data_IF_844324073992
#
_entry.id   IF_844324073992
#
_cell.length_a   1.000
_cell.length_b   1.000
_cell.length_c   1.000
_cell.angle_alpha   90.00
_cell.angle_beta   90.00
_cell.angle_gamma   90.00
#
_symmetry.space_group_name_H-M   'P 1'
#
loop_
_entity.id
_entity.type
_entity.pdbx_description
1 polymer ?
#
# COMPACT_ATOMS: atom_id res chain seq x y z
N UNK A 1 -15.27 43.90 -18.59
CA UNK A 1 -14.46 43.65 -19.31
C UNK A 1 -13.65 42.91 -18.82
N UNK A 2 -13.27 42.30 -17.63
CA UNK A 2 -12.33 41.62 -16.76
C UNK A 2 -12.87 39.52 -16.79
N UNK A 3 -13.98 39.63 -17.21
CA UNK A 3 -14.46 38.64 -17.09
C UNK A 3 -14.29 37.80 -18.55
N UNK A 4 -14.00 38.31 -19.47
CA UNK A 4 -13.63 37.86 -20.56
C UNK A 4 -12.03 37.46 -20.55
N UNK A 5 -11.35 38.07 -19.95
CA UNK A 5 -9.97 38.10 -19.86
C UNK A 5 -9.68 36.26 -18.76
N UNK A 6 -10.72 36.41 -18.05
CA UNK A 6 -10.20 35.32 -17.04
C UNK A 6 -10.91 34.03 -18.22
N UNK A 7 -11.75 33.84 -18.99
CA UNK A 7 -12.45 33.26 -19.78
C UNK A 7 -11.32 32.64 -20.64
N UNK A 8 -10.66 33.46 -21.34
CA UNK A 8 -9.22 33.05 -22.08
C UNK A 8 -8.47 32.77 -21.60
N UNK A 9 -8.26 32.98 -20.82
CA UNK A 9 -6.83 32.23 -19.67
C UNK A 9 -6.86 31.03 -18.95
N UNK A 10 -8.16 30.42 -19.21
CA UNK A 10 -9.18 29.25 -18.75
C UNK A 10 -8.94 28.21 -19.95
N UNK A 11 -8.91 28.91 -20.63
CA UNK A 11 -9.23 28.18 -21.89
C UNK A 11 -8.03 27.53 -22.62
N UNK A 12 -6.97 28.80 -22.40
CA UNK A 12 -5.26 28.36 -22.82
C UNK A 12 -4.76 27.79 -21.86
N UNK A 13 -5.29 27.64 -20.41
CA UNK A 13 -4.59 26.83 -19.58
C UNK A 13 -4.88 25.15 -19.91
N UNK A 14 -5.98 24.90 -20.47
CA UNK A 14 -6.59 24.16 -20.59
C UNK A 14 -6.14 23.16 -21.94
N UNK A 15 -5.99 24.23 -23.05
CA UNK A 15 -5.70 23.86 -24.00
C UNK A 15 -3.86 23.25 -23.70
N UNK A 16 -3.49 24.29 -22.91
CA UNK A 16 -1.58 23.60 -22.74
C UNK A 16 -1.32 22.06 -22.41
N UNK A 17 -2.71 21.67 -21.40
CA UNK A 17 -2.35 20.18 -20.91
C UNK A 17 -2.63 19.33 -21.82
N UNK A 18 -2.95 19.61 -23.01
CA UNK A 18 -3.51 18.19 -23.76
C UNK A 18 -2.61 18.26 -24.79
N UNK A 19 -1.06 18.66 -24.58
CA UNK A 19 0.21 18.32 -25.74
C UNK A 19 1.15 17.94 -24.73
N UNK A 20 1.06 16.73 -24.41
CA UNK A 20 2.22 15.73 -23.88
C UNK A 20 1.86 13.89 -23.26
N UNK A 21 0.89 13.55 -24.40
CA UNK A 21 0.40 11.86 -24.14
C UNK A 21 1.60 11.69 -24.59
N UNK A 22 3.09 11.41 -24.31
CA UNK A 22 4.23 10.55 -24.93
C UNK A 22 3.16 9.16 -24.70
N UNK A 23 2.99 8.77 -25.45
CA UNK A 23 2.89 7.13 -25.27
C UNK A 23 4.82 6.70 -25.55
N UNK A 24 5.23 6.77 -24.50
CA UNK A 24 6.28 6.14 -24.29
C UNK A 24 5.87 4.53 -24.21
N UNK A 25 5.78 3.96 -25.49
CA UNK A 25 6.20 2.83 -26.00
C UNK A 25 7.26 2.23 -24.81
N UNK A 26 6.65 1.16 -24.19
CA UNK A 26 7.97 0.60 -23.34
C UNK A 26 7.90 -0.20 -24.76
N UNK A 27 9.14 -0.41 -25.49
CA UNK A 27 9.63 -1.41 -26.76
C UNK A 27 9.86 -2.73 -26.05
N UNK A 28 9.15 -3.88 -25.81
CA UNK A 28 9.45 -4.70 -25.20
C UNK A 28 10.68 -5.80 -25.74
N UNK A 29 10.70 -5.51 -27.37
CA UNK A 29 11.83 -5.71 -27.51
C UNK A 29 13.28 -5.04 -27.81
N UNK A 30 13.61 -4.40 -26.63
CA UNK A 30 15.48 -3.86 -26.10
C UNK A 30 15.39 -4.31 -24.94
N UNK A 31 14.94 -5.05 -24.50
CA UNK A 31 15.14 -5.39 -22.78
C UNK A 31 15.00 -6.57 -22.54
N UNK A 32 16.17 -7.67 -22.29
CA UNK A 32 16.44 -8.99 -22.70
C UNK A 32 15.77 -9.72 -21.80
N UNK A 33 15.10 -9.75 -20.56
CA UNK A 33 14.53 -10.12 -19.60
C UNK A 33 12.74 -10.13 -19.00
N UNK A 34 11.91 -10.96 -19.20
CA UNK A 34 10.73 -10.05 -19.30
C UNK A 34 10.26 -10.62 -18.06
N UNK A 35 11.12 -10.66 -16.96
CA UNK A 35 11.34 -9.81 -14.92
C UNK A 35 11.62 -8.62 -15.11
N UNK A 36 11.90 -8.49 -15.99
CA UNK A 36 12.89 -6.67 -15.99
C UNK A 36 11.94 -5.75 -16.39
N UNK A 37 10.73 -6.21 -17.69
CA UNK A 37 10.40 -5.52 -18.11
C UNK A 37 8.90 -5.75 -17.20
N UNK A 38 8.45 -6.58 -16.26
CA UNK A 38 7.17 -6.86 -15.31
C UNK A 38 7.60 -6.12 -14.38
N UNK A 39 8.62 -5.66 -13.69
CA UNK A 39 9.33 -4.99 -12.57
C UNK A 39 9.15 -3.67 -13.25
N UNK A 40 9.74 -2.95 -14.12
CA UNK A 40 9.71 -1.83 -14.65
C UNK A 40 8.17 -1.54 -14.51
N UNK A 41 7.23 -2.10 -15.24
CA UNK A 41 5.90 -1.84 -15.87
C UNK A 41 4.83 -1.90 -14.16
N UNK A 42 5.43 -2.37 -13.15
CA UNK A 42 4.75 -2.56 -11.41
C UNK A 42 5.12 -1.09 -11.27
N UNK A 43 6.94 -1.13 -11.22
CA UNK A 43 6.98 0.34 -10.47
C UNK A 43 6.59 1.68 -11.26
N UNK A 44 6.32 1.77 -12.59
CA UNK A 44 5.71 2.88 -13.83
C UNK A 44 4.43 2.59 -12.94
N UNK A 45 3.14 2.20 -12.89
CA UNK A 45 2.08 2.16 -12.43
C UNK A 45 1.94 2.25 -11.04
N UNK A 46 2.79 1.54 -10.16
CA UNK A 46 2.51 2.14 -8.51
C UNK A 46 3.00 3.58 -8.82
N UNK A 47 4.19 3.97 -9.35
CA UNK A 47 4.54 5.87 -9.29
C UNK A 47 3.27 6.62 -9.75
N UNK A 48 2.29 5.86 -10.55
CA UNK A 48 0.98 6.69 -10.85
C UNK A 48 -0.12 6.42 -10.20
N UNK A 49 -0.09 5.71 -9.40
CA UNK A 49 -1.34 4.62 -9.28
C UNK A 49 -1.89 5.96 -7.89
N UNK A 50 -1.86 6.68 -7.88
CA UNK A 50 -2.35 8.45 -6.77
C UNK A 50 -2.68 9.27 -7.46
N UNK A 51 -1.74 9.83 -8.17
CA UNK A 51 -1.40 10.52 -9.28
C UNK A 51 -2.05 10.57 -10.28
N UNK A 52 -2.92 9.61 -11.17
CA UNK A 52 -3.13 9.27 -12.75
C UNK A 52 -3.61 7.84 -12.32
N UNK A 53 -4.51 7.40 -12.17
CA UNK A 53 -4.75 6.22 -11.77
C UNK A 53 -5.35 5.81 -13.19
N UNK A 54 -6.20 6.28 -13.65
CA UNK A 54 -6.23 5.80 -15.66
C UNK A 54 -5.06 5.70 -16.41
N UNK A 55 -4.14 6.38 -16.09
CA UNK A 55 -2.87 5.98 -16.76
C UNK A 55 -2.44 4.65 -16.32
N UNK A 56 -2.50 4.44 -14.86
CA UNK A 56 -1.77 3.06 -13.89
C UNK A 56 -2.90 1.56 -14.46
N UNK A 57 -4.08 1.98 -14.91
CA UNK A 57 -5.06 0.83 -15.40
C UNK A 57 -4.74 0.67 -16.71
N UNK A 58 -4.38 1.55 -17.61
CA UNK A 58 -4.96 1.39 -19.23
C UNK A 58 -2.98 0.54 -19.64
N UNK A 59 -2.44 1.41 -18.69
CA UNK A 59 -1.15 0.78 -18.97
C UNK A 59 -0.49 -0.62 -18.13
N UNK A 60 -1.23 -1.21 -17.41
CA UNK A 60 -1.20 -2.65 -17.17
C UNK A 60 -2.06 -3.59 -17.87
N UNK A 61 -3.42 -2.92 -18.19
CA UNK A 61 -4.54 -4.08 -19.01
C UNK A 61 -3.80 -3.76 -20.15
N UNK A 62 -3.05 -3.03 -21.18
CA UNK A 62 -2.49 -3.36 -22.38
C UNK A 62 -0.88 -4.38 -22.22
N UNK A 63 -0.29 -3.99 -20.89
CA UNK A 63 0.55 -5.10 -20.77
C UNK A 63 0.45 -6.46 -20.50
N UNK A 64 -0.56 -6.51 -19.68
CA UNK A 64 -1.13 -8.03 -19.09
C UNK A 64 -1.56 -9.00 -20.70
N UNK A 65 -2.21 -7.93 -21.37
CA UNK A 65 -2.81 -8.41 -22.47
C UNK A 65 -2.00 -8.94 -23.19
N UNK A 66 -0.73 -8.96 -23.09
CA UNK A 66 0.75 -9.00 -24.29
C UNK A 66 1.66 -10.17 -23.61
N UNK A 67 1.37 -10.27 -22.21
CA UNK A 67 2.62 -10.71 -21.56
C UNK A 67 1.98 -13.05 -21.27
N UNK A 68 2.97 -13.53 -21.77
CA UNK A 68 2.57 -15.08 -22.25
C UNK A 68 2.95 -15.73 -20.95
N UNK A 69 3.79 -15.10 -20.07
CA UNK A 69 4.15 -15.72 -18.35
C UNK A 69 2.93 -15.92 -17.62
N UNK A 70 2.08 -17.03 -17.09
CA UNK A 70 1.29 -16.80 -16.55
C UNK A 70 1.81 -15.85 -14.86
N UNK A 71 3.30 -15.80 -14.21
CA UNK A 71 3.67 -15.55 -13.22
C UNK A 71 3.19 -14.19 -13.72
N UNK A 72 4.14 -13.55 -14.61
CA UNK A 72 3.66 -11.89 -14.88
C UNK A 72 2.96 -11.59 -15.04
N UNK A 73 1.75 -12.03 -15.90
CA UNK A 73 0.08 -11.94 -15.89
C UNK A 73 -0.58 -11.75 -14.50
N UNK A 74 0.00 -12.39 -13.46
CA UNK A 74 -0.78 -12.02 -12.52
C UNK A 74 0.18 -11.14 -10.98
N UNK A 75 1.38 -11.06 -11.80
CA UNK A 75 1.86 -10.17 -10.79
C UNK A 75 1.35 -8.45 -11.42
N UNK A 76 1.22 -8.34 -12.66
CA UNK A 76 0.36 -7.24 -13.32
C UNK A 76 -0.74 -7.06 -12.41
N UNK A 77 -1.78 -8.70 -12.65
CA UNK A 77 -2.97 -8.21 -11.93
C UNK A 77 -3.26 -7.67 -10.57
N UNK A 78 -2.23 -8.06 -9.87
CA UNK A 78 -1.80 -7.77 -8.39
C UNK A 78 -1.90 -5.96 -8.28
N UNK A 79 -0.84 -5.77 -9.25
CA UNK A 79 -0.92 -3.96 -9.25
C UNK A 79 -1.73 -3.53 -10.09
N UNK A 80 -2.94 -4.37 -10.97
CA UNK A 80 -4.42 -3.40 -11.70
C UNK A 80 -5.32 -3.57 -10.36
N UNK A 81 -5.42 -4.92 -9.26
CA UNK A 81 -5.68 -4.51 -8.02
C UNK A 81 -5.87 -3.69 -7.24
N UNK A 82 -4.54 -3.17 -7.13
CA UNK A 82 -4.04 -2.03 -6.20
C UNK A 82 -4.50 -0.71 -6.75
N UNK A 83 -4.51 -0.67 -8.05
CA UNK A 83 -4.76 0.59 -8.93
C UNK A 83 -6.85 0.18 -8.81
N UNK A 84 -7.38 -0.68 -8.38
CA UNK A 84 -8.92 -0.71 -8.12
C UNK A 84 -9.44 -0.07 -6.70
N UNK A 85 -7.81 -0.64 -5.82
CA UNK A 85 -8.30 0.40 -4.54
C UNK A 85 -8.42 1.45 -4.35
N UNK A 86 -6.96 1.78 -5.03
CA UNK A 86 -7.12 3.62 -4.85
C UNK A 86 -8.20 4.09 -5.74
N UNK A 87 -8.97 3.73 -6.42
CA UNK A 87 -9.82 4.13 -6.96
C UNK A 87 -11.23 3.35 -6.26
N UNK A 88 -11.32 2.98 -5.10
CA UNK A 88 -12.46 2.68 -4.48
C UNK A 88 -13.47 1.50 -4.98
N UNK A 89 -12.61 0.66 -6.01
CA UNK A 89 -13.21 -0.41 -6.17
C UNK A 89 -13.32 -1.31 -5.63
N UNK A 90 -13.71 -1.69 -5.03
CA UNK A 90 -13.35 -2.89 -3.37
C UNK A 90 -13.95 -4.36 -4.16
N UNK A 91 -15.03 -4.26 -4.94
CA UNK A 91 -15.62 -5.37 -5.65
C UNK A 91 -14.84 -5.67 -6.61
N UNK A 92 -14.17 -4.67 -7.06
CA UNK A 92 -12.57 -5.11 -8.36
C UNK A 92 -11.77 -6.24 -7.40
N UNK A 93 -11.63 -5.66 -6.68
CA UNK A 93 -10.27 -6.18 -5.98
C UNK A 93 -10.40 -7.29 -5.22
N UNK A 94 -11.65 -7.98 -4.95
CA UNK A 94 -12.06 -9.16 -4.26
C UNK A 94 -11.95 -10.25 -5.18
N UNK A 95 -12.73 -9.57 -6.73
CA UNK A 95 -12.72 -10.59 -7.71
C UNK A 95 -11.38 -10.63 -8.01
N UNK A 96 -10.35 -9.79 -8.43
CA UNK A 96 -9.18 -10.36 -9.15
C UNK A 96 -8.53 -11.00 -7.71
N UNK A 97 -8.22 -10.38 -6.45
CA UNK A 97 -7.64 -11.60 -5.84
C UNK A 97 -8.13 -12.74 -5.55
N UNK A 98 -9.35 -13.39 -5.28
CA UNK A 98 -9.82 -14.24 -5.70
C UNK A 98 -8.97 -14.99 -7.04
N UNK A 99 -8.66 -14.71 -8.08
CA UNK A 99 -8.43 -15.30 -9.30
C UNK A 99 -7.26 -15.27 -8.86
N UNK A 100 -6.32 -14.20 -8.23
CA UNK A 100 -4.68 -14.58 -8.12
C UNK A 100 -4.39 -16.29 -6.94
N UNK A 101 -5.46 -15.77 -6.22
CA UNK A 101 -4.97 -16.86 -4.72
C UNK A 101 -5.17 -18.29 -5.54
N UNK A 102 -5.73 -18.26 -6.48
CA UNK A 102 -6.65 -19.46 -7.10
C UNK A 102 -5.34 -20.06 -8.23
N UNK A 103 -4.28 -18.58 -8.99
CA UNK A 103 -3.25 -19.51 -9.49
C UNK A 103 -2.25 -19.74 -8.48
N UNK A 104 -1.60 -18.55 -6.72
CA UNK A 104 -1.25 -19.55 -5.87
C UNK A 104 -1.38 -20.80 -5.85
N UNK A 105 -2.52 -21.25 -5.33
CA UNK A 105 -2.87 -22.18 -4.78
C UNK A 105 -2.33 -23.49 -5.93
N UNK A 106 -2.31 -23.17 -7.16
CA UNK A 106 -1.89 -24.41 -8.35
C UNK A 106 -0.13 -24.00 -8.72
N UNK A 107 0.20 -23.49 -8.14
CA UNK A 107 1.35 -23.06 -8.68
C UNK A 107 2.36 -23.61 -7.96
N UNK A 108 3.81 -24.37 -8.23
CA UNK A 108 4.79 -24.49 -7.64
C UNK A 108 5.40 -23.92 -6.65
N UNK A 109 5.83 -24.31 -5.67
CA UNK A 109 6.50 -23.27 -4.43
C UNK A 109 7.50 -22.50 -5.16
N UNK A 110 7.73 -20.84 -5.05
CA UNK A 110 8.91 -20.12 -5.10
C UNK A 110 8.66 -19.02 -4.46
N UNK A 111 9.66 -18.29 -4.68
CA UNK A 111 9.76 -16.70 -3.46
C UNK A 111 8.98 -15.73 -4.42
N UNK A 112 8.41 -15.92 -5.72
CA UNK A 112 7.73 -15.07 -6.00
C UNK A 112 6.19 -15.60 -6.01
N UNK A 113 5.91 -16.73 -5.96
CA UNK A 113 4.41 -16.90 -5.64
C UNK A 113 4.41 -16.64 -4.14
N UNK A 114 4.97 -16.49 -3.29
CA UNK A 114 5.12 -16.31 -1.91
C UNK A 114 4.66 -14.67 -1.81
N UNK A 115 5.40 -13.87 -2.20
CA UNK A 115 5.29 -12.88 -2.33
C UNK A 115 3.94 -12.16 -2.68
N UNK A 116 3.17 -13.20 -4.19
CA UNK A 116 2.06 -12.51 -4.29
C UNK A 116 1.06 -13.19 -3.74
N UNK A 117 1.29 -14.02 -2.98
CA UNK A 117 -0.22 -14.53 -2.13
C UNK A 117 -0.06 -13.08 -0.96
N UNK A 118 1.01 -13.33 -0.55
CA UNK A 118 0.93 -12.45 0.78
C UNK A 118 0.88 -10.94 0.07
N UNK A 119 1.01 -10.37 -0.68
CA UNK A 119 0.81 -9.20 -1.06
C UNK A 119 -0.92 -9.46 -1.59
N UNK A 120 -1.59 -10.30 -2.18
CA UNK A 120 -3.18 -10.24 -2.06
C UNK A 120 -3.98 -10.62 -1.14
N UNK A 121 -3.30 -11.13 -0.40
CA UNK A 121 -3.85 -11.58 1.09
C UNK A 121 -4.10 -10.42 1.91
N UNK A 122 -3.10 -9.34 1.89
CA UNK A 122 -2.33 -7.97 2.57
C UNK A 122 -3.67 -7.22 1.72
N UNK A 123 -3.95 -6.74 0.82
CA UNK A 123 -4.99 -6.12 0.04
C UNK A 123 -6.25 -6.82 0.12
N UNK A 124 -6.68 -8.07 0.55
CA UNK A 124 -7.96 -8.40 1.04
C UNK A 124 -8.08 -8.15 2.56
N UNK A 125 -7.04 -8.36 3.48
CA UNK A 125 -7.29 -7.45 4.57
C UNK A 125 -7.69 -6.07 4.86
N UNK A 126 -7.59 -5.20 4.01
CA UNK A 126 -7.30 -3.76 3.56
C UNK A 126 -8.59 -3.23 2.90
N UNK A 127 -9.26 -4.30 2.01
CA UNK A 127 -10.75 -4.28 1.69
C UNK A 127 -11.68 -4.30 2.75
N UNK A 128 -11.34 -5.29 3.62
CA UNK A 128 -11.98 -5.90 4.95
C UNK A 128 -11.93 -4.25 5.91
N UNK A 129 -10.96 -3.79 5.99
CA UNK A 129 -10.76 -2.96 7.06
C UNK A 129 -11.52 -1.77 6.34
N UNK A 130 -11.67 -1.54 5.20
CA UNK A 130 -12.25 -0.06 3.98
C UNK A 130 -13.89 -0.73 4.16
N UNK A 131 -14.18 -2.21 4.35
CA UNK A 131 -16.07 -2.02 4.77
C UNK A 131 -16.06 -2.17 5.90
N UNK A 132 -15.11 -1.81 6.86
CA UNK A 132 -15.38 -1.25 8.58
C UNK A 132 -15.95 -3.32 8.85
N UNK A 133 -14.68 -3.85 8.50
CA UNK A 133 -14.92 -5.94 9.07
C UNK A 133 -13.80 -5.40 9.59
N UNK A 134 -13.17 -5.06 10.90
CA UNK A 134 -11.95 -4.86 11.73
C UNK A 134 -11.58 -6.47 11.82
N UNK A 135 -12.78 -7.33 12.18
CA UNK A 135 -12.16 -8.79 12.75
C UNK A 135 -11.77 -9.42 10.87
N UNK A 136 -12.53 -9.80 10.39
CA UNK A 136 -11.81 -9.99 8.82
C UNK A 136 -10.62 -9.42 8.63
N UNK A 137 -10.50 -8.08 8.73
CA UNK A 137 -8.95 -7.54 7.81
C UNK A 137 -8.14 -8.26 8.86
N UNK A 138 -8.35 -8.63 10.24
CA UNK A 138 -7.61 -9.17 11.08
C UNK A 138 -6.94 -10.45 10.44
N UNK A 139 -7.86 -11.29 10.27
CA UNK A 139 -7.66 -12.53 10.00
C UNK A 139 -6.48 -12.78 8.59
N UNK A 140 -6.75 -11.76 7.89
CA UNK A 140 -6.24 -11.44 6.17
C UNK A 140 -4.91 -11.53 6.62
N UNK A 141 -4.30 -10.27 7.42
CA UNK A 141 -3.24 -9.76 8.07
C UNK A 141 -2.91 -11.05 8.86
N UNK A 142 -3.75 -11.91 9.21
CA UNK A 142 -2.32 -12.82 10.56
C UNK A 142 -2.35 -13.94 9.52
N UNK A 143 -3.04 -14.28 8.22
CA UNK A 143 -2.93 -15.41 7.56
C UNK A 143 -1.17 -14.77 6.55
N UNK A 144 -0.81 -13.29 6.68
CA UNK A 144 0.05 -13.17 5.82
C UNK A 144 1.58 -12.90 6.49
N UNK A 145 1.21 -12.46 8.12
CA UNK A 145 2.19 -12.45 9.11
C UNK A 145 2.66 -13.90 9.36
N UNK A 146 1.80 -14.70 9.68
CA UNK A 146 2.51 -16.45 9.88
C UNK A 146 3.27 -17.14 8.48
N UNK A 147 2.98 -16.14 7.43
CA UNK A 147 3.27 -17.24 5.60
C UNK A 147 4.62 -16.53 5.82
N UNK A 148 4.86 -15.15 6.51
CA UNK A 148 6.05 -14.52 6.34
C UNK A 148 7.24 -15.00 7.36
N UNK A 149 7.04 -15.13 8.30
CA UNK A 149 7.56 -15.98 9.36
C UNK A 149 7.76 -16.82 9.23
N UNK A 150 6.82 -18.08 8.73
CA UNK A 150 7.38 -19.26 8.12
C UNK A 150 8.57 -19.32 7.18
N UNK A 151 8.51 -18.64 6.02
CA UNK A 151 9.58 -17.95 4.94
C UNK A 151 10.62 -17.27 5.19
N UNK A 152 10.61 -17.31 6.74
CA UNK A 152 12.19 -16.40 7.58
C UNK A 152 12.14 -14.75 6.66
N UNK A 153 10.96 -14.47 6.20
CA UNK A 153 10.82 -13.06 5.32
C UNK A 153 10.95 -11.97 6.25
N UNK A 154 11.98 -11.82 7.39
CA UNK A 154 11.36 -10.82 8.26
C UNK A 154 11.72 -9.10 8.15
N UNK A 155 11.97 -9.01 6.75
CA UNK A 155 11.65 -7.77 6.34
C UNK A 155 10.04 -7.06 5.77
N UNK A 156 9.22 -7.99 5.43
CA UNK A 156 8.30 -7.62 5.27
C UNK A 156 7.42 -7.37 6.50
N UNK A 157 7.68 -7.93 7.60
CA UNK A 157 7.02 -8.16 9.11
C UNK A 157 6.82 -6.65 10.31
N UNK A 158 7.25 -5.96 9.43
CA UNK A 158 7.08 -4.66 10.30
C UNK A 158 5.86 -3.76 9.87
N UNK A 159 5.86 -4.19 8.26
CA UNK A 159 4.21 -3.56 7.75
C UNK A 159 3.14 -4.35 7.88
N UNK A 160 3.33 -5.14 8.55
CA UNK A 160 2.54 -6.26 8.08
C UNK A 160 1.63 -6.46 10.04
N UNK A 161 2.82 -6.14 10.89
CA UNK A 161 2.47 -6.06 12.22
C UNK A 161 2.02 -4.28 12.39
N UNK A 162 1.93 -3.50 11.27
CA UNK A 162 1.05 -2.21 11.26
C UNK A 162 -0.23 -2.16 11.00
N UNK A 163 0.13 -3.05 10.34
CA UNK A 163 -1.37 -2.98 9.52
C UNK A 163 -2.14 -4.29 10.51
N UNK A 164 -1.73 -4.82 11.55
CA UNK A 164 -2.36 -6.06 12.10
C UNK A 164 -3.16 -4.56 13.71
N UNK A 165 -2.08 -4.31 13.97
CA UNK A 165 -2.13 -2.92 15.14
C UNK A 165 -3.31 -1.88 14.68
N UNK A 166 -3.05 -1.58 13.49
CA UNK A 166 -4.11 -0.63 13.07
C UNK A 166 -5.66 -1.38 12.79
N UNK A 167 -5.88 -2.76 12.42
CA UNK A 167 -6.91 -3.67 12.30
C UNK A 167 -7.35 -3.60 14.14
N UNK A 168 -6.51 -4.34 15.29
CA UNK A 168 -6.91 -4.17 16.28
C UNK A 168 -7.51 -2.86 17.12
N UNK A 169 -7.08 -1.49 16.26
CA UNK A 169 -7.30 -0.39 17.28
C UNK A 169 -8.73 -0.38 16.54
N UNK A 170 -9.12 -0.38 15.47
CA UNK A 170 -10.67 -0.44 14.87
C UNK A 170 -11.42 -1.27 15.58
N UNK A 171 -10.99 -2.58 15.92
CA UNK A 171 -12.12 -3.42 17.12
C UNK A 171 -11.91 -3.17 18.48
N UNK A 172 -11.33 -1.78 18.69
CA UNK A 172 -10.70 -1.51 20.03
C UNK A 172 -10.12 -2.53 20.99
N UNK A 173 -9.66 -3.25 20.46
CA UNK A 173 -8.50 -4.21 20.84
C UNK A 173 -7.15 -3.44 21.41
N UNK A 174 -7.04 -2.31 22.00
CA UNK A 174 -5.91 -1.99 21.98
C UNK A 174 -4.87 -2.65 22.61
N UNK A 175 -4.80 -3.83 23.75
CA UNK A 175 -4.17 -4.61 24.02
C UNK A 175 -2.63 -5.02 23.07
N UNK A 176 -3.91 -5.84 21.95
CA UNK A 176 -3.38 -6.56 21.10
C UNK A 176 -2.76 -5.46 19.93
N UNK A 177 -2.94 -3.78 19.63
CA UNK A 177 -2.54 -2.91 19.32
C UNK A 177 -1.48 -2.59 19.42
N UNK A 178 -1.39 -2.18 21.02
CA UNK A 178 -0.39 -2.23 21.40
C UNK A 178 1.38 -3.00 21.00
N UNK A 179 0.96 -4.60 21.22
CA UNK A 179 1.66 -5.68 21.25
C UNK A 179 2.26 -5.61 19.91
N UNK A 180 1.32 -4.92 18.27
CA UNK A 180 1.89 -5.43 17.13
C UNK A 180 2.48 -3.79 16.79
N UNK A 181 2.06 -3.00 17.20
CA UNK A 181 2.74 -1.67 17.08
C UNK A 181 4.36 -1.69 17.77
N UNK A 182 4.45 -2.37 18.90
CA UNK A 182 5.76 -2.37 19.33
C UNK A 182 6.64 -3.61 18.47
N UNK A 183 5.88 -4.98 18.28
CA UNK A 183 6.31 -5.43 17.53
C UNK A 183 7.01 -4.93 15.78
N UNK A 184 6.42 -4.67 15.47
CA UNK A 184 6.82 -3.63 14.20
C UNK A 184 8.30 -3.16 14.58
N UNK A 185 8.11 -1.95 15.77
CA UNK A 185 8.98 -1.14 16.21
C UNK A 185 10.69 -2.02 16.71
N UNK A 186 10.37 -2.88 16.97
CA UNK A 186 11.52 -4.13 17.29
C UNK A 186 12.08 -4.56 16.28
N UNK A 187 11.25 -4.75 15.30
CA UNK A 187 11.74 -5.47 14.18
C UNK A 187 12.19 -4.22 13.06
N UNK A 188 11.47 -2.83 13.52
CA UNK A 188 12.55 -1.70 11.90
C UNK A 188 13.78 -1.83 13.17
N UNK A 189 14.02 -1.70 14.75
CA UNK A 189 15.72 -1.39 14.88
C UNK A 189 16.29 -2.76 14.44
N UNK A 190 15.65 -3.83 14.65
CA UNK A 190 16.66 -5.43 14.31
C UNK A 190 16.96 -5.29 13.02
N UNK A 191 16.45 -4.87 12.21
CA UNK A 191 16.48 -4.52 10.49
C UNK A 191 17.06 -3.51 10.14
N UNK A 192 17.88 -2.55 10.95
CA UNK A 192 18.25 -1.38 10.67
C UNK A 192 17.63 -0.57 10.03
N UNK A 193 16.26 -0.76 9.84
CA UNK A 193 15.11 0.23 8.75
C UNK A 193 15.18 1.10 8.94
N UNK A 194 15.11 2.14 7.68
CA UNK A 194 15.03 3.50 7.72
C UNK A 194 13.97 4.39 8.51
N UNK A 195 14.92 5.12 9.34
CA UNK A 195 13.20 5.95 10.36
C UNK A 195 12.38 6.27 9.89
N UNK A 196 12.23 6.78 8.89
CA UNK A 196 10.66 7.21 7.92
C UNK A 196 9.85 6.44 8.19
N UNK A 197 10.12 4.54 8.38
CA UNK A 197 9.08 3.74 8.79
C UNK A 197 8.59 3.77 10.32
N UNK A 198 9.14 4.84 10.85
CA UNK A 198 8.74 4.73 12.29
C UNK A 198 7.90 5.55 12.96
N UNK A 199 7.87 6.51 12.40
CA UNK A 199 6.46 7.82 12.36
C UNK A 199 5.20 7.40 13.02
N UNK A 200 4.37 6.26 11.69
CA UNK A 200 3.61 5.72 11.99
C UNK A 200 3.31 4.83 13.21
N UNK A 201 4.27 3.90 13.46
CA UNK A 201 4.75 3.18 14.78
C UNK A 201 4.35 4.10 15.54
N UNK A 202 4.83 5.30 16.13
CA UNK A 202 4.77 5.84 16.83
C UNK A 202 3.53 6.61 17.09
N UNK A 203 2.87 7.50 16.41
CA UNK A 203 1.89 7.62 16.18
C UNK A 203 0.65 6.74 16.93
N UNK A 204 0.29 5.73 16.24
CA UNK A 204 -0.30 5.01 16.19
C UNK A 204 -0.17 4.29 17.72
N UNK A 205 1.38 4.26 18.63
CA UNK A 205 1.48 3.92 19.97
C UNK A 205 1.14 4.69 20.93
N UNK A 206 0.67 5.84 20.57
CA UNK A 206 0.45 7.15 21.23
C UNK A 206 -1.09 7.16 21.07
N UNK A 207 -1.83 6.76 19.70
CA UNK A 207 -2.93 7.04 20.16
C UNK A 207 -3.95 5.97 20.87
N UNK A 208 -2.99 4.36 20.89
CA UNK A 208 -3.15 3.39 21.13
C UNK A 208 -3.31 3.58 23.12
N UNK A 209 -2.00 3.99 23.35
CA UNK A 209 -1.72 4.04 24.84
C UNK A 209 -2.63 5.76 25.48
N UNK A 210 -2.92 6.21 24.36
CA UNK A 210 -4.70 7.24 24.88
C UNK A 210 -5.53 6.12 25.22
N UNK A 211 -6.45 5.76 24.36
CA UNK A 211 -7.39 4.68 24.71
C UNK A 211 -6.77 3.77 25.64
N UNK A 212 -6.00 3.32 26.03
CA UNK A 212 -5.89 2.30 27.10
C UNK A 212 -5.50 3.43 28.78
N UNK A 213 -5.67 4.72 28.50
CA UNK A 213 -5.69 5.75 29.36
C UNK A 213 -4.10 6.04 30.03
N UNK A 214 -3.27 5.29 29.27
CA UNK A 214 -1.87 5.58 29.97
C UNK A 214 -1.58 6.83 28.98
N UNK A 215 -1.48 7.79 29.96
CA UNK A 215 -1.27 9.15 29.16
C UNK A 215 0.24 9.27 28.99
N UNK A 216 1.14 9.02 29.73
CA UNK A 216 2.46 8.91 30.19
C UNK A 216 3.18 8.20 28.96
N UNK A 217 2.88 7.29 28.82
CA UNK A 217 3.14 6.74 27.29
C UNK A 217 2.33 6.72 26.24
N UNK A 218 1.16 7.19 26.02
CA UNK A 218 0.92 7.92 25.53
C UNK A 218 1.34 9.24 24.90
N UNK A 219 1.68 10.56 25.88
CA UNK A 219 2.84 11.78 25.41
C UNK A 219 4.07 11.26 24.63
N UNK A 220 4.60 10.12 25.87
CA UNK A 220 5.85 9.94 25.29
C UNK A 220 6.25 9.75 23.80
N UNK A 221 4.90 8.37 23.36
CA UNK A 221 5.11 8.06 21.50
C UNK A 221 4.32 9.30 20.81
N UNK A 222 4.01 9.87 20.75
CA UNK A 222 3.49 11.48 20.44
C UNK A 222 4.80 11.85 20.37
N UNK A 223 5.78 12.45 21.42
CA UNK A 223 6.91 13.36 21.00
C UNK A 223 8.09 12.39 20.53
N UNK A 224 8.18 11.17 20.27
CA UNK A 224 8.85 10.24 19.49
C UNK A 224 8.40 10.33 18.14
N UNK A 225 7.22 10.34 18.20
CA UNK A 225 6.16 10.47 16.46
C UNK A 225 6.63 11.87 15.66
N UNK A 226 6.60 13.14 16.64
CA UNK A 226 7.00 13.80 16.70
C UNK A 226 8.29 14.81 16.26
N UNK A 227 9.16 13.55 16.66
CA UNK A 227 10.64 13.70 15.94
C UNK A 227 11.19 13.46 14.25
N UNK A 228 9.76 13.05 13.68
CA UNK A 228 9.55 13.23 12.52
C UNK A 228 9.10 14.13 12.03
N UNK A 229 8.32 15.01 12.35
CA UNK A 229 7.63 16.34 11.73
C UNK A 229 7.92 16.43 10.57
N UNK A 230 8.93 17.01 10.36
CA UNK A 230 9.88 17.31 9.02
C UNK A 230 9.83 16.90 8.20
N UNK A 231 10.03 15.19 8.20
CA UNK A 231 9.79 14.01 7.50
C UNK A 231 8.39 14.02 6.96
N UNK A 232 7.15 14.63 7.82
CA UNK A 232 5.66 14.44 7.23
C UNK A 232 5.78 14.56 6.20
N UNK A 233 4.36 14.26 5.39
CA UNK A 233 3.64 14.60 4.04
C UNK A 233 2.85 15.62 5.04
N UNK A 234 2.43 16.50 4.39
CA UNK A 234 1.00 17.37 4.32
C UNK A 234 0.31 16.93 5.52
N UNK A 235 -0.51 15.71 4.80
CA UNK A 235 -1.87 14.88 5.82
C UNK A 235 -1.48 14.26 6.86
N UNK A 236 0.21 13.94 6.92
CA UNK A 236 0.26 13.34 8.33
C UNK A 236 0.82 14.58 9.29
N UNK A 237 1.08 15.63 9.03
CA UNK A 237 1.37 16.57 9.92
C UNK A 237 0.29 17.51 10.76
N UNK A 238 -0.83 17.45 9.07
CA UNK A 238 -2.14 17.76 9.67
C UNK A 238 -2.98 16.82 11.00
N UNK A 239 -2.74 15.76 10.64
CA UNK A 239 -3.42 14.52 11.65
C UNK A 239 -2.56 14.91 12.61
N UNK A 240 -1.24 14.73 13.18
CA UNK A 240 -0.10 14.30 14.07
C UNK A 240 -0.74 16.01 14.90
N UNK A 241 -0.73 17.58 14.37
CA UNK A 241 -0.96 18.27 14.92
C UNK A 241 -2.19 18.45 15.75
N UNK A 242 -3.49 17.65 14.94
CA UNK A 242 -5.44 17.42 15.63
C UNK A 242 -5.07 16.73 16.49
N UNK A 243 -4.62 15.62 16.85
CA UNK A 243 -4.72 14.26 17.81
C UNK A 243 -3.36 14.24 19.26
N UNK A 244 -2.65 15.74 19.14
CA UNK A 244 -1.70 15.57 20.03
C UNK A 244 -2.25 16.82 21.76
#
# INVERSE_FOLDING_TARGET
MVDRYIQGVIVFICSLLFVCGCDEHVDISETGDEDDIVTLLERKAMDSLFTNNAYSRSLLRKNMSQTADSLSYYRLMNVYSKACFAASQFDSVVYYSRIILHFCQKSSDSPQIHDLFSATYNMMGNVWGRWNFPDSAVVYYQKVYEHRKQGNELSYLPDICINLADGNVHKSDYTDAAYYYRRALFLCDSLGLPDRNKFPIYYGLGQTYMELRDFDLSNHYYEMAGRYFSQMSVPEKFTYLNNR
#
